data_IF_509071722088
#
_entry.id   IF_509071722088
#
_cell.length_a   1.000
_cell.length_b   1.000
_cell.length_c   1.000
_cell.angle_alpha   90.00
_cell.angle_beta   90.00
_cell.angle_gamma   90.00
#
_symmetry.space_group_name_H-M   'P 1'
#
loop_
_entity.id
_entity.type
_entity.pdbx_description
1 polymer ?
#
# COMPACT_ATOMS: atom_id res chain seq x y z
N UNK A 1 -11.14 -19.37 -0.35
CA UNK A 1 -9.67 -19.89 0.58
C UNK A 1 -10.22 -20.06 1.97
N UNK A 2 -11.35 -19.39 2.09
CA UNK A 2 -11.25 -19.84 3.88
C UNK A 2 -12.26 -21.12 4.29
N UNK A 3 -13.13 -21.24 3.21
CA UNK A 3 -13.81 -22.13 3.82
C UNK A 3 -13.05 -23.47 3.35
N UNK A 4 -12.28 -23.43 2.71
CA UNK A 4 -10.73 -24.95 2.79
C UNK A 4 -10.12 -24.70 3.91
N UNK A 5 -9.44 -23.95 4.28
CA UNK A 5 -8.60 -23.81 5.84
C UNK A 5 -9.56 -24.01 6.66
N UNK A 6 -10.90 -23.97 6.83
CA UNK A 6 -11.82 -24.76 8.25
C UNK A 6 -12.28 -25.94 8.35
N UNK A 7 -12.03 -26.36 6.98
CA UNK A 7 -12.56 -28.31 6.87
C UNK A 7 -10.90 -28.87 7.45
N UNK A 8 -9.96 -28.00 6.86
CA UNK A 8 -8.56 -29.01 6.75
C UNK A 8 -8.56 -28.89 8.28
N UNK A 9 -8.58 -27.52 9.27
CA UNK A 9 -8.39 -27.54 10.74
C UNK A 9 -8.72 -28.09 11.30
N UNK A 10 -10.88 -28.47 10.89
CA UNK A 10 -11.26 -29.51 12.04
C UNK A 10 -10.89 -30.85 11.45
N UNK A 11 -10.39 -31.50 10.26
CA UNK A 11 -9.80 -32.75 10.54
C UNK A 11 -8.13 -33.04 11.31
N UNK A 12 -7.65 -31.58 11.04
CA UNK A 12 -6.63 -32.17 12.14
C UNK A 12 -6.79 -32.18 13.10
N UNK A 13 -7.73 -31.45 14.32
CA UNK A 13 -8.04 -31.66 15.45
C UNK A 13 -8.75 -32.74 15.66
N UNK A 14 -9.73 -33.75 14.94
CA UNK A 14 -10.20 -34.79 14.72
C UNK A 14 -9.31 -36.61 14.45
N UNK A 15 -7.91 -35.98 13.72
CA UNK A 15 -7.19 -37.06 13.65
C UNK A 15 -6.31 -37.79 14.69
N UNK A 16 -6.11 -39.19 14.45
CA UNK A 16 -5.08 -39.60 15.05
C UNK A 16 -3.25 -39.50 14.43
N UNK A 17 -2.58 -39.87 15.31
CA UNK A 17 -1.09 -39.93 15.04
C UNK A 17 -0.95 -41.29 14.17
N UNK A 18 -1.04 -41.44 12.57
CA UNK A 18 -0.17 -40.79 11.62
C UNK A 18 -0.67 -39.57 10.58
N UNK A 19 -2.18 -39.64 10.86
CA UNK A 19 -3.26 -39.05 9.54
C UNK A 19 -2.84 -37.76 10.24
N UNK A 20 -2.87 -37.20 11.41
CA UNK A 20 -2.23 -35.77 11.81
C UNK A 20 -0.98 -35.36 11.08
N UNK A 21 -0.09 -36.22 11.17
CA UNK A 21 1.12 -35.17 10.91
C UNK A 21 1.06 -34.62 9.07
N UNK A 22 0.12 -35.83 8.34
CA UNK A 22 0.03 -35.58 6.86
C UNK A 22 -0.54 -34.11 6.66
N UNK A 23 -1.91 -33.99 7.42
CA UNK A 23 -2.71 -32.97 7.69
C UNK A 23 -2.25 -31.83 8.22
N UNK A 24 -1.49 -31.67 9.21
CA UNK A 24 -0.57 -30.49 9.77
C UNK A 24 0.32 -29.81 8.46
N UNK A 25 0.59 -30.77 7.63
CA UNK A 25 2.01 -30.66 6.47
C UNK A 25 1.15 -30.00 5.33
N UNK A 26 -0.26 -30.45 5.00
CA UNK A 26 -1.38 -30.23 4.07
C UNK A 26 -1.99 -28.72 4.75
N UNK A 27 -1.70 -28.51 6.17
CA UNK A 27 -2.41 -27.37 6.50
C UNK A 27 -0.89 -25.76 6.60
N UNK A 28 -0.01 -26.52 6.75
CA UNK A 28 1.26 -25.92 6.03
C UNK A 28 1.13 -24.89 5.11
N UNK A 29 0.91 -26.23 4.15
CA UNK A 29 1.33 -26.03 2.73
C UNK A 29 0.22 -25.02 2.25
N UNK A 30 -0.87 -25.12 2.64
CA UNK A 30 -2.01 -24.19 2.58
C UNK A 30 -1.57 -22.69 3.49
N UNK A 31 -1.39 -22.50 4.60
CA UNK A 31 -0.81 -21.26 5.26
C UNK A 31 0.44 -20.59 4.75
N UNK A 32 1.23 -21.41 4.54
CA UNK A 32 2.67 -20.83 3.51
C UNK A 32 2.38 -21.03 1.92
N UNK A 33 1.59 -21.20 1.01
CA UNK A 33 1.44 -20.80 0.28
C UNK A 33 1.15 -19.55 -0.05
N UNK A 34 1.76 -18.99 -0.98
CA UNK A 34 1.69 -17.02 -1.60
C UNK A 34 -0.10 -17.17 -1.82
N UNK A 35 -0.71 -16.67 -0.99
CA UNK A 35 -2.37 -15.96 -1.29
C UNK A 35 -2.31 -15.46 -2.56
N UNK A 36 -3.34 -16.00 -3.87
CA UNK A 36 -3.45 -15.55 -4.77
C UNK A 36 -3.80 -13.64 -4.61
N UNK A 37 -2.81 -12.76 -5.23
CA UNK A 37 -3.09 -11.28 -5.36
C UNK A 37 -4.13 -10.93 -5.23
N UNK A 38 -4.63 -9.95 -4.26
CA UNK A 38 -6.41 -9.65 -3.90
C UNK A 38 -6.24 -8.94 -5.04
N UNK A 39 -7.54 -9.25 -6.08
CA UNK A 39 -8.02 -8.92 -7.51
C UNK A 39 -8.86 -7.58 -7.03
N UNK A 40 -8.99 -6.25 -7.76
CA UNK A 40 -9.93 -5.67 -7.39
C UNK A 40 -10.20 -4.23 -8.28
N UNK A 41 -11.02 -3.77 -8.42
CA UNK A 41 -11.26 -2.28 -9.18
C UNK A 41 -10.55 -1.19 -8.33
N UNK A 42 -9.85 -0.53 -9.41
CA UNK A 42 -9.06 0.93 -8.44
C UNK A 42 -10.32 1.70 -7.64
N UNK A 43 -11.59 1.90 -7.97
CA UNK A 43 -12.62 2.26 -7.06
C UNK A 43 -12.74 1.08 -5.85
N UNK A 44 -12.89 0.09 -6.02
CA UNK A 44 -13.03 -0.80 -4.82
C UNK A 44 -11.94 -0.90 -4.10
N UNK A 45 -10.61 -0.96 -4.44
CA UNK A 45 -9.49 -0.50 -3.79
C UNK A 45 -8.99 0.17 -2.63
N UNK A 46 -9.68 1.92 -3.24
CA UNK A 46 -10.03 2.92 -2.21
C UNK A 46 -11.20 2.74 -1.21
N UNK A 47 -12.51 1.91 -1.85
CA UNK A 47 -13.33 1.44 -0.41
C UNK A 47 -12.39 0.37 0.49
N UNK A 48 -11.97 -0.28 0.12
CA UNK A 48 -11.48 -1.13 0.33
C UNK A 48 -10.07 -0.82 1.38
N UNK A 49 -9.28 0.34 1.20
CA UNK A 49 -8.52 1.17 2.22
C UNK A 49 -9.00 1.78 3.57
N UNK A 50 -8.24 1.48 4.21
CA UNK A 50 -8.47 2.39 5.71
C UNK A 50 -6.88 2.58 5.62
N UNK A 51 -7.26 4.01 6.91
CA UNK A 51 -5.96 4.90 7.46
C UNK A 51 -4.77 3.92 7.89
N UNK A 52 -4.69 2.63 8.35
CA UNK A 52 -3.81 1.59 8.63
C UNK A 52 -3.38 0.89 7.61
N UNK A 53 -3.99 0.91 6.01
CA UNK A 53 -3.58 0.41 5.55
C UNK A 53 -2.57 0.84 4.17
N UNK A 54 -1.39 -0.03 4.60
CA UNK A 54 -0.40 0.16 3.41
C UNK A 54 -0.13 -0.29 1.90
N UNK A 55 -0.91 0.23 0.84
CA UNK A 55 -0.73 -0.65 -0.35
C UNK A 55 -0.87 0.22 -1.16
N UNK A 56 -0.60 -0.36 -2.46
CA UNK A 56 -0.31 -0.06 -3.78
C UNK A 56 -1.68 -0.76 -4.63
N UNK A 57 -1.91 0.13 -5.71
CA UNK A 57 -2.75 -0.85 -6.97
C UNK A 57 -1.90 -0.56 -8.32
N UNK A 58 -1.94 -2.06 -8.78
CA UNK A 58 -1.47 -2.31 -9.95
C UNK A 58 -1.88 -2.99 -11.07
N UNK A 59 -2.42 -2.85 -12.30
CA UNK A 59 -3.34 -3.64 -13.23
C UNK A 59 -4.39 -4.15 -12.44
N UNK A 60 -4.75 -4.17 -11.62
CA UNK A 60 -5.89 -5.18 -11.03
C UNK A 60 -5.66 -5.42 -9.76
N UNK A 61 -4.29 -5.39 -9.06
CA UNK A 61 -3.79 -6.23 -8.28
C UNK A 61 -3.53 -4.92 -7.05
N UNK A 62 -3.88 -5.87 -5.68
CA UNK A 62 -3.35 -5.13 -4.60
C UNK A 62 -2.01 -5.37 -4.11
N UNK A 63 -1.11 -4.61 -3.94
CA UNK A 63 0.19 -5.05 -3.42
C UNK A 63 0.13 -4.53 -1.94
N UNK A 64 0.21 -4.89 -1.11
CA UNK A 64 0.90 -4.59 0.38
C UNK A 64 2.38 -3.80 0.08
N UNK A 65 2.63 -2.67 1.00
CA UNK A 65 4.01 -2.38 1.24
C UNK A 65 3.89 -2.53 2.78
N UNK A 66 5.52 -2.08 3.14
CA UNK A 66 5.95 -2.19 4.17
C UNK A 66 5.66 -0.71 4.72
N UNK A 67 5.78 -0.88 6.23
CA UNK A 67 6.07 -0.12 7.07
C UNK A 67 7.00 0.68 6.91
N UNK A 68 7.26 2.17 6.63
CA UNK A 68 8.95 2.93 6.14
C UNK A 68 9.30 2.96 7.97
N UNK A 69 10.45 2.37 7.89
CA UNK A 69 11.77 2.79 8.74
C UNK A 69 11.64 4.21 9.16
N UNK A 70 12.14 4.49 10.85
CA UNK A 70 12.59 5.63 10.88
C UNK A 70 13.60 6.45 10.57
N UNK A 71 14.07 6.29 10.06
CA UNK A 71 15.48 7.14 9.02
C UNK A 71 14.82 7.41 8.07
N UNK A 72 13.93 6.63 7.50
CA UNK A 72 12.72 7.39 6.48
C UNK A 72 11.75 8.18 6.62
N UNK A 73 11.48 7.75 7.53
CA UNK A 73 10.56 8.58 8.66
C UNK A 73 11.22 10.19 8.42
N UNK A 74 11.82 10.28 8.95
CA UNK A 74 13.13 11.33 9.34
C UNK A 74 13.26 12.74 8.62
N UNK A 75 13.79 11.48 7.01
CA UNK A 75 14.29 12.10 5.39
C UNK A 75 12.90 12.61 4.80
N UNK A 76 11.91 12.39 5.40
CA UNK A 76 10.18 12.45 4.38
C UNK A 76 9.68 13.53 5.33
N UNK A 77 10.03 13.19 6.67
CA UNK A 77 9.60 14.52 7.49
C UNK A 77 10.31 15.67 7.08
N UNK A 78 12.16 15.83 7.02
CA UNK A 78 12.51 16.92 6.89
C UNK A 78 12.62 17.52 5.18
N UNK A 79 12.34 16.83 4.14
CA UNK A 79 11.90 17.53 2.82
C UNK A 79 10.20 17.99 2.93
N UNK A 80 8.96 17.50 3.91
CA UNK A 80 7.93 17.98 3.44
C UNK A 80 8.15 19.36 4.11
N UNK A 81 8.92 19.57 5.32
CA UNK A 81 8.70 20.67 5.95
C UNK A 81 9.50 22.08 4.77
N UNK A 82 10.90 21.67 4.38
CA UNK A 82 11.92 22.47 3.93
C UNK A 82 11.34 23.01 2.39
N UNK A 83 9.80 21.52 1.31
CA UNK A 83 9.80 22.07 0.45
C UNK A 83 8.17 23.03 0.95
N UNK A 84 7.57 22.35 1.70
CA UNK A 84 5.91 22.71 2.08
C UNK A 84 6.50 24.26 2.32
N UNK A 85 6.89 24.65 3.19
CA UNK A 85 7.72 26.53 3.40
C UNK A 85 7.88 27.07 2.21
N UNK A 86 8.76 26.74 1.21
CA UNK A 86 9.01 26.96 -0.05
C UNK A 86 7.70 27.33 -0.82
N UNK A 87 7.05 26.01 -1.14
CA UNK A 87 5.63 26.48 -1.53
C UNK A 87 5.09 27.01 -1.17
N UNK A 88 4.57 27.23 -0.08
CA UNK A 88 3.67 28.31 1.08
C UNK A 88 3.99 29.54 1.12
N UNK A 89 5.33 29.98 0.99
CA UNK A 89 5.95 31.14 1.12
C UNK A 89 5.63 31.89 -0.60
N UNK A 90 5.41 30.98 -1.01
CA UNK A 90 5.12 31.41 -2.72
C UNK A 90 4.25 31.09 -3.54
N UNK A 91 3.26 30.91 -2.54
CA UNK A 91 1.97 30.67 -3.49
C UNK A 91 1.96 29.61 -4.59
N UNK A 92 2.74 28.95 -4.58
CA UNK A 92 3.21 27.79 -5.17
C UNK A 92 2.24 26.82 -5.36
N UNK A 93 1.06 25.96 -4.80
CA UNK A 93 0.46 24.60 -4.49
C UNK A 93 0.35 24.47 -2.98
N UNK A 94 0.59 23.00 -2.93
CA UNK A 94 0.50 22.25 -1.82
C UNK A 94 1.36 20.68 -1.63
N UNK A 95 1.85 20.66 -0.43
CA UNK A 95 3.08 19.83 -0.38
C UNK A 95 2.30 18.36 0.23
N UNK A 96 2.10 17.31 -0.07
CA UNK A 96 1.45 15.76 0.55
C UNK A 96 1.82 15.03 0.98
N UNK A 97 2.96 14.28 2.00
CA UNK A 97 3.37 13.20 2.59
C UNK A 97 2.49 12.24 2.14
N UNK A 98 2.74 10.96 2.16
CA UNK A 98 2.47 9.45 2.75
C UNK A 98 1.92 9.37 4.33
N UNK A 99 0.25 8.89 4.07
CA UNK A 99 0.16 8.07 2.95
C UNK A 99 -0.63 8.92 2.41
N UNK A 100 -0.69 9.03 1.00
CA UNK A 100 -1.88 9.62 0.14
C UNK A 100 -1.74 9.25 -0.99
N UNK A 101 -3.13 8.42 -1.61
CA UNK A 101 -2.83 7.84 -2.77
C UNK A 101 -3.17 8.80 -3.76
N UNK A 102 -2.19 8.39 -5.06
CA UNK A 102 -2.22 9.20 -6.47
C UNK A 102 -2.64 7.87 -7.17
N UNK A 103 -4.04 8.77 -8.30
CA UNK A 103 -4.39 7.63 -9.23
C UNK A 103 -3.81 8.03 -10.50
N UNK A 104 -3.42 6.73 -11.17
CA UNK A 104 -2.95 7.00 -12.60
C UNK A 104 -3.87 6.24 -13.75
N UNK A 105 -3.49 5.83 -14.74
CA UNK A 105 -4.37 5.22 -15.68
C UNK A 105 -4.50 3.63 -14.94
N UNK A 106 -3.52 3.38 -14.97
CA UNK A 106 -3.05 1.88 -14.59
C UNK A 106 -2.63 1.40 -13.19
N UNK A 107 -2.38 2.51 -12.44
CA UNK A 107 -1.99 2.33 -10.84
C UNK A 107 -2.52 3.27 -9.89
N UNK A 108 -2.35 2.94 -9.08
CA UNK A 108 -2.60 3.51 -7.63
C UNK A 108 -1.26 3.71 -7.18
N UNK A 109 -0.56 4.43 -6.66
CA UNK A 109 0.51 4.64 -6.16
C UNK A 109 0.80 5.55 -4.84
N UNK A 110 1.48 5.13 -4.08
CA UNK A 110 1.54 6.11 -2.42
C UNK A 110 2.87 6.56 -2.24
N UNK A 111 3.69 7.77 -2.82
CA UNK A 111 4.79 8.40 -3.32
C UNK A 111 4.81 9.03 -1.92
N UNK A 112 6.15 9.19 -1.54
CA UNK A 112 6.07 9.62 0.04
C UNK A 112 6.43 10.97 0.11
N UNK A 113 6.69 11.75 -0.86
CA UNK A 113 5.92 13.14 -1.07
C UNK A 113 5.27 13.11 -2.55
N UNK A 114 4.25 14.07 -2.25
CA UNK A 114 3.35 14.67 -3.72
C UNK A 114 4.06 16.23 -3.26
N UNK A 115 3.84 16.86 -4.62
CA UNK A 115 3.71 18.37 -4.76
C UNK A 115 2.63 18.55 -6.38
N UNK A 116 1.97 19.33 -6.14
CA UNK A 116 0.72 19.45 -6.65
C UNK A 116 0.70 21.65 -6.71
N UNK A 117 0.89 21.81 -7.91
CA UNK A 117 0.80 23.24 -8.29
C UNK A 117 -0.67 23.61 -8.16
N UNK A 118 -0.78 25.17 -7.39
CA UNK A 118 -2.25 25.73 -7.59
C UNK A 118 -2.69 25.72 -8.80
N UNK A 119 -2.24 25.73 -9.99
CA UNK A 119 -3.39 25.21 -11.30
C UNK A 119 -3.68 24.20 -11.24
N UNK A 120 -3.27 22.73 -10.39
CA UNK A 120 -3.74 21.31 -10.32
C UNK A 120 -4.73 21.05 -9.12
N UNK A 121 -4.95 21.96 -8.01
CA UNK A 121 -5.30 21.67 -7.02
C UNK A 121 -6.94 20.73 -7.57
N UNK A 122 -7.29 21.50 -8.42
CA UNK A 122 -8.49 20.74 -8.94
C UNK A 122 -8.88 19.03 -8.65
N UNK A 123 -7.59 18.60 -8.90
CA UNK A 123 -6.91 17.37 -8.99
C UNK A 123 -7.22 16.83 -7.29
N UNK A 124 -6.89 17.52 -6.45
CA UNK A 124 -6.86 16.66 -4.75
C UNK A 124 -8.51 16.60 -4.53
N UNK A 125 -8.55 15.11 -4.38
CA UNK A 125 -10.03 14.86 -3.79
C UNK A 125 -9.76 14.54 -1.94
N UNK A 126 -10.39 13.74 -1.27
CA UNK A 126 -10.62 14.16 0.37
C UNK A 126 -9.49 12.51 0.60
N UNK A 127 -9.20 11.52 -0.17
CA UNK A 127 -8.40 10.60 0.19
C UNK A 127 -7.16 9.96 -0.87
N UNK A 128 -7.60 11.27 -2.20
CA UNK A 128 -6.60 10.55 -3.11
C UNK A 128 -6.16 11.99 -3.88
N UNK A 129 -5.14 11.67 -4.77
CA UNK A 129 -4.93 12.79 -6.26
C UNK A 129 -5.39 12.18 -7.00
N UNK A 130 -6.50 12.95 -8.17
CA UNK A 130 -6.77 12.11 -9.31
C UNK A 130 -6.11 12.52 -10.25
N UNK A 131 -5.31 11.53 -10.99
CA UNK A 131 -4.22 11.93 -11.78
C UNK A 131 -2.90 12.33 -11.33
N UNK A 132 -1.98 12.34 -12.00
CA UNK A 132 -0.77 12.31 -11.69
C UNK A 132 0.26 13.98 -10.45
N UNK A 133 0.79 13.86 -9.73
CA UNK A 133 1.04 14.74 -9.07
C UNK A 133 2.13 15.89 -9.97
N UNK A 134 2.61 17.05 -9.39
CA UNK A 134 3.62 18.14 -10.84
C UNK A 134 5.06 17.58 -10.13
N UNK A 135 5.20 17.18 -9.19
CA UNK A 135 6.34 16.38 -8.65
C UNK A 135 5.97 15.59 -7.69
N UNK A 136 6.88 14.46 -7.73
CA UNK A 136 6.89 13.11 -6.89
C UNK A 136 8.22 13.10 -6.49
N UNK A 137 8.48 12.87 -5.03
CA UNK A 137 9.91 12.77 -4.50
C UNK A 137 9.58 10.49 -3.87
N UNK A 138 10.52 10.54 -4.49
CA UNK A 138 10.57 8.85 -3.20
C UNK A 138 11.96 8.63 -2.60
N UNK A 139 12.06 8.18 -1.41
CA UNK A 139 13.06 7.58 -0.22
C UNK A 139 13.89 6.80 -0.83
N UNK A 140 14.86 6.81 -1.64
CA UNK A 140 15.45 5.41 -1.29
C UNK A 140 15.92 4.85 -0.02
N UNK A 141 15.41 3.72 -0.04
CA UNK A 141 16.16 2.42 0.83
C UNK A 141 17.17 1.52 0.25
N UNK A 142 17.96 1.23 1.15
CA UNK A 142 18.75 -0.04 0.31
C UNK A 142 18.20 -1.33 -0.15
N UNK A 143 16.78 -1.40 0.45
CA UNK A 143 16.01 -2.82 0.26
C UNK A 143 15.07 -2.03 -0.66
N UNK A 144 14.88 -0.85 -1.05
CA UNK A 144 14.03 -0.23 -2.41
C UNK A 144 14.88 -0.21 -3.55
N UNK A 145 16.11 -0.31 -4.00
CA UNK A 145 17.11 -0.34 -4.73
C UNK A 145 16.81 -1.88 -5.68
N UNK A 146 15.97 -2.08 -6.84
CA UNK A 146 15.87 -3.10 -7.72
C UNK A 146 16.76 -3.65 -7.96
#
# INVERSE_FOLDING_TARGET
>A
MGAVTNDLVEQVLSAGEPAERQLRRQLLDVLLAPSEPTRMTYQEFLEWLDEDTLAEWVNGEVIMTSPASLPHQAISHFLAQVIGIFVEQHDLGTVIPAPFQMRLEVSGREPDLLFVTAHHLDRVRHTYLDGPADLVVEIVSPESAG
#
